data_IF_918938170585
#
_entry.id   IF_918938170585
#
_cell.length_a   1.000
_cell.length_b   1.000
_cell.length_c   1.000
_cell.angle_alpha   90.00
_cell.angle_beta   90.00
_cell.angle_gamma   90.00
#
_symmetry.space_group_name_H-M   'P 1'
#
loop_
_entity.id
_entity.type
_entity.pdbx_description
1 polymer ?
#
# COMPACT_ATOMS: atom_id res chain seq x y z
N UNK A 1 16.71 -18.24 30.16
CA UNK A 1 15.25 -18.41 29.21
C UNK A 1 14.37 -17.30 28.58
N UNK A 2 14.85 -17.11 27.20
CA UNK A 2 14.41 -15.87 26.61
C UNK A 2 13.34 -16.34 26.24
N UNK A 3 12.16 -15.77 26.62
CA UNK A 3 10.39 -15.72 26.20
C UNK A 3 10.15 -15.48 24.67
N UNK A 4 10.42 -16.27 23.86
CA UNK A 4 10.25 -16.32 22.48
C UNK A 4 8.85 -15.63 22.45
N UNK A 5 8.46 -14.30 22.36
CA UNK A 5 7.04 -13.61 22.12
C UNK A 5 7.46 -14.18 20.52
N UNK A 6 6.17 -15.00 20.52
CA UNK A 6 5.73 -15.92 19.61
C UNK A 6 3.97 -15.03 19.00
N UNK A 7 4.10 -14.82 17.73
CA UNK A 7 3.12 -14.26 17.20
C UNK A 7 1.64 -14.08 17.87
N UNK A 8 1.67 -12.82 17.42
CA UNK A 8 0.09 -12.21 18.18
C UNK A 8 -1.09 -12.57 17.09
N UNK A 9 -1.94 -13.96 18.01
CA UNK A 9 -2.74 -14.03 16.85
C UNK A 9 -4.00 -13.10 17.21
N UNK A 10 -4.90 -13.47 16.03
CA UNK A 10 -6.40 -12.36 15.98
C UNK A 10 -7.76 -13.62 15.25
N UNK A 11 -8.63 -13.05 15.59
CA UNK A 11 -9.99 -14.00 15.51
C UNK A 11 -10.63 -12.34 15.62
N UNK A 12 -11.50 -12.05 14.69
CA UNK A 12 -11.86 -10.86 14.50
C UNK A 12 -13.49 -10.55 13.42
N UNK A 13 -14.21 -10.14 13.57
CA UNK A 13 -15.54 -10.00 13.18
C UNK A 13 -15.26 -8.98 11.97
N UNK A 14 -16.06 -9.10 10.85
CA UNK A 14 -15.97 -8.54 9.48
C UNK A 14 -16.83 -8.00 9.02
N UNK A 15 -16.97 -7.14 8.15
CA UNK A 15 -18.19 -6.43 7.72
C UNK A 15 -18.24 -6.45 6.03
N UNK A 16 -19.38 -6.78 5.51
CA UNK A 16 -19.41 -6.80 3.82
C UNK A 16 -20.16 -5.32 3.54
N UNK A 17 -19.85 -4.62 2.01
CA UNK A 17 -20.21 -3.66 1.75
C UNK A 17 -22.10 -3.60 1.69
N UNK A 18 -22.95 -4.78 1.09
CA UNK A 18 -24.14 -4.56 0.73
C UNK A 18 -24.61 -6.12 1.89
N UNK A 19 -23.92 -6.31 2.42
CA UNK A 19 -24.88 -7.60 3.76
C UNK A 19 -24.85 -8.95 2.56
N UNK A 20 -24.36 -9.27 1.15
CA UNK A 20 -25.00 -10.06 0.63
C UNK A 20 -24.37 -11.81 1.78
N UNK A 21 -25.36 -12.60 1.12
CA UNK A 21 -25.07 -13.81 1.24
C UNK A 21 -23.60 -14.49 0.85
N UNK A 22 -23.17 -15.60 1.60
CA UNK A 22 -21.89 -15.90 1.46
C UNK A 22 -20.66 -15.07 1.71
N UNK A 23 -20.96 -13.80 2.48
CA UNK A 23 -19.87 -13.01 2.90
C UNK A 23 -18.98 -13.55 4.24
N UNK A 24 -17.87 -13.71 4.32
CA UNK A 24 -17.67 -14.15 5.82
C UNK A 24 -17.89 -13.34 6.82
N UNK A 25 -18.18 -13.75 8.16
CA UNK A 25 -18.35 -13.12 9.53
C UNK A 25 -17.01 -12.96 10.30
N UNK A 26 -16.26 -13.76 9.85
CA UNK A 26 -14.58 -13.84 10.51
C UNK A 26 -13.55 -13.75 10.08
N UNK A 27 -12.31 -12.88 10.17
CA UNK A 27 -11.07 -13.14 9.61
C UNK A 27 -10.34 -13.04 11.05
N UNK A 28 -9.47 -14.57 10.25
CA UNK A 28 -8.08 -14.82 11.09
C UNK A 28 -6.70 -14.51 10.54
N UNK A 29 -5.62 -14.12 11.55
CA UNK A 29 -4.66 -13.82 10.92
C UNK A 29 -3.81 -13.73 12.56
N UNK A 30 -2.39 -13.67 11.98
CA UNK A 30 -1.20 -13.43 12.96
C UNK A 30 -0.42 -12.66 12.72
N UNK A 31 0.17 -11.79 13.65
CA UNK A 31 1.34 -10.54 13.77
C UNK A 31 2.06 -11.17 14.10
N UNK A 32 3.11 -11.04 13.36
CA UNK A 32 4.56 -11.40 14.54
C UNK A 32 5.66 -10.00 14.70
N UNK A 33 7.20 -10.13 14.62
CA UNK A 33 7.70 -9.11 15.13
C UNK A 33 8.05 -8.24 13.83
N UNK A 34 8.18 -8.82 12.80
CA UNK A 34 8.70 -8.17 11.79
C UNK A 34 7.26 -7.50 10.74
N UNK A 35 6.19 -8.45 10.71
CA UNK A 35 5.01 -7.56 10.59
C UNK A 35 4.35 -6.82 11.66
N UNK A 36 4.47 -6.30 12.65
CA UNK A 36 4.50 -5.40 13.81
C UNK A 36 5.44 -4.44 13.34
N UNK A 37 6.62 -4.37 13.04
CA UNK A 37 7.21 -3.44 12.99
C UNK A 37 7.06 -2.46 11.51
N UNK A 38 6.60 -3.44 10.08
CA UNK A 38 5.83 -3.03 9.22
C UNK A 38 4.62 -2.15 9.43
N UNK A 39 3.53 -2.60 10.00
CA UNK A 39 2.52 -1.64 10.68
C UNK A 39 2.93 -0.39 11.17
N UNK A 40 4.02 -0.34 12.23
CA UNK A 40 4.02 0.72 12.62
C UNK A 40 5.23 1.77 12.03
N UNK A 41 5.75 1.22 10.65
CA UNK A 41 6.44 1.88 9.71
C UNK A 41 5.35 2.51 9.03
N UNK A 42 4.51 1.72 8.55
CA UNK A 42 3.56 2.30 7.77
C UNK A 42 2.34 3.62 8.30
N UNK A 43 2.22 3.24 9.59
CA UNK A 43 1.38 4.08 10.63
C UNK A 43 2.33 5.37 10.19
N UNK A 44 3.54 5.47 10.71
CA UNK A 44 4.36 6.54 10.82
C UNK A 44 4.61 7.13 9.57
N UNK A 45 4.42 6.80 8.62
CA UNK A 45 4.08 7.35 7.13
C UNK A 45 2.75 7.81 6.79
N UNK A 46 1.91 7.08 7.64
CA UNK A 46 0.50 8.32 7.22
C UNK A 46 0.99 8.89 8.39
N UNK A 47 0.93 9.64 9.48
CA UNK A 47 1.07 10.01 10.30
C UNK A 47 2.13 11.75 9.73
N UNK A 48 3.24 11.18 9.20
CA UNK A 48 4.42 11.93 8.54
C UNK A 48 4.02 12.89 7.73
N UNK A 49 3.32 12.17 6.48
CA UNK A 49 2.75 12.68 5.70
C UNK A 49 1.11 12.94 5.38
N UNK A 50 0.49 13.07 6.47
CA UNK A 50 -0.52 13.35 6.79
C UNK A 50 -1.49 12.76 6.12
N UNK A 51 -1.62 11.48 5.74
CA UNK A 51 -2.61 10.26 4.90
C UNK A 51 -3.82 10.37 5.71
N UNK A 52 -4.68 9.35 4.99
CA UNK A 52 -5.48 9.41 5.40
C UNK A 52 -5.42 7.09 5.78
N UNK A 53 -4.91 6.65 4.83
CA UNK A 53 -4.45 5.54 5.35
C UNK A 53 -3.07 5.45 4.26
N UNK A 54 -2.27 3.52 4.36
CA UNK A 54 -1.80 3.48 3.21
C UNK A 54 -2.46 1.56 2.93
N UNK A 55 -3.17 1.42 1.86
CA UNK A 55 -2.94 0.06 1.27
C UNK A 55 -1.77 -0.61 0.98
N UNK A 56 -1.39 -2.47 1.24
CA UNK A 56 -0.20 -2.71 0.90
C UNK A 56 -1.23 -4.08 0.64
N UNK A 57 -0.82 -5.12 -0.48
CA UNK A 57 -1.05 -6.11 -1.07
C UNK A 57 -0.96 -7.12 0.02
N UNK A 58 -1.82 -7.95 0.63
CA UNK A 58 -1.50 -8.51 1.62
C UNK A 58 -2.64 -9.75 1.82
N UNK A 59 -2.06 -11.20 1.83
CA UNK A 59 -2.68 -12.36 2.10
C UNK A 59 -2.85 -13.16 3.02
N UNK A 60 -2.10 -12.49 3.70
CA UNK A 60 -2.09 -13.16 4.68
C UNK A 60 -3.04 -13.76 5.80
N UNK A 61 -4.47 -12.81 5.30
CA UNK A 61 -5.42 -12.74 6.65
C UNK A 61 -6.38 -14.04 5.79
N UNK A 62 -6.57 -14.72 6.80
CA UNK A 62 -7.91 -15.91 6.36
C UNK A 62 -9.17 -15.34 6.64
N UNK A 63 -10.36 -15.61 6.07
CA UNK A 63 -11.94 -15.24 6.23
C UNK A 63 -12.33 -16.49 5.92
N UNK A 64 -13.97 -15.90 7.32
CA UNK A 64 -14.28 -17.41 7.29
C UNK A 64 -15.97 -17.21 7.84
N UNK A 65 -16.79 -18.47 7.66
CA UNK A 65 -17.97 -17.72 7.50
C UNK A 65 -18.55 -17.67 9.15
N UNK A 66 -17.56 -18.52 10.15
CA UNK A 66 -18.16 -19.21 11.33
C UNK A 66 -16.26 -19.17 12.39
N UNK A 67 -16.56 -18.55 13.33
CA UNK A 67 -15.13 -18.33 14.18
C UNK A 67 -14.13 -20.12 13.94
N UNK A 68 -12.95 -19.55 13.65
CA UNK A 68 -12.28 -20.83 13.87
C UNK A 68 -12.09 -21.57 15.05
N UNK A 69 -12.32 -23.12 15.41
CA UNK A 69 -12.29 -23.45 16.37
C UNK A 69 -13.54 -23.87 17.17
N UNK A 70 -14.88 -23.48 16.52
CA UNK A 70 -16.06 -23.52 17.22
C UNK A 70 -16.60 -24.63 16.53
N UNK A 71 -17.54 -25.79 17.09
CA UNK A 71 -18.23 -26.32 16.67
C UNK A 71 -18.77 -26.41 14.77
N UNK A 72 -19.50 -25.08 14.90
CA UNK A 72 -20.01 -25.08 13.45
C UNK A 72 -18.79 -24.67 12.56
N UNK A 73 -18.00 -23.97 12.81
CA UNK A 73 -16.68 -24.25 12.08
C UNK A 73 -15.78 -25.43 11.77
N UNK A 74 -16.04 -26.20 12.74
CA UNK A 74 -15.89 -27.99 12.66
C UNK A 74 -16.17 -28.71 11.89
N UNK A 75 -18.14 -28.63 12.14
CA UNK A 75 -19.36 -29.06 11.46
C UNK A 75 -18.97 -29.28 9.84
N UNK A 76 -18.83 -28.11 9.41
CA UNK A 76 -18.08 -27.91 7.83
C UNK A 76 -17.05 -27.35 7.15
N UNK A 77 -16.00 -27.51 8.12
CA UNK A 77 -14.27 -27.65 8.00
C UNK A 77 -13.77 -26.65 6.60
N UNK A 78 -13.23 -27.17 6.03
CA UNK A 78 -12.86 -26.62 4.25
C UNK A 78 -14.35 -25.77 3.81
N UNK A 79 -15.13 -25.77 4.03
CA UNK A 79 -16.05 -25.02 3.56
C UNK A 79 -16.56 -24.03 4.27
N UNK A 80 -15.21 -23.87 5.84
CA UNK A 80 -15.77 -22.38 6.71
C UNK A 80 -14.66 -20.82 5.99
N UNK A 81 -14.00 -21.82 4.89
CA UNK A 81 -12.84 -20.45 4.33
C UNK A 81 -14.02 -19.61 3.33
N UNK A 82 -14.09 -18.59 3.12
CA UNK A 82 -14.44 -18.00 2.36
C UNK A 82 -13.20 -17.16 1.21
N UNK A 83 -12.98 -17.81 0.08
CA UNK A 83 -12.21 -16.90 -0.67
C UNK A 83 -11.93 -15.63 -1.32
N UNK A 84 -11.16 -14.85 -0.80
CA UNK A 84 -10.95 -13.06 -1.54
C UNK A 84 -10.09 -12.72 -2.48
N UNK A 85 -9.92 -11.99 -3.01
CA UNK A 85 -9.36 -11.53 -4.30
C UNK A 85 -8.85 -9.96 -3.88
N UNK A 86 -7.74 -9.82 -4.30
CA UNK A 86 -7.30 -8.04 -4.37
C UNK A 86 -6.63 -7.85 -2.76
N UNK A 87 -6.62 -8.55 -1.47
CA UNK A 87 -6.58 -8.97 -0.41
C UNK A 87 -5.39 -7.69 0.28
N UNK A 88 -5.87 -6.53 0.54
CA UNK A 88 -4.64 -5.62 1.44
C UNK A 88 -4.67 -5.41 2.89
N UNK A 89 -3.73 -5.64 3.22
CA UNK A 89 -3.84 -4.81 4.54
C UNK A 89 -3.63 -3.22 4.64
N UNK A 90 -4.64 -2.85 5.56
CA UNK A 90 -4.72 -1.13 5.62
C UNK A 90 -3.99 -0.49 6.67
N UNK A 91 -3.76 0.62 6.90
CA UNK A 91 -2.95 1.02 8.21
C UNK A 91 -2.98 2.59 8.00
N UNK A 92 -3.72 3.14 9.29
CA UNK A 92 -4.00 4.60 9.70
C UNK A 92 -3.12 4.59 10.57
N UNK A 93 -3.18 6.14 10.97
CA UNK A 93 -2.54 6.78 12.36
C UNK A 93 -2.11 5.71 13.27
N UNK A 94 -3.23 5.11 13.62
CA UNK A 94 -3.63 4.40 14.76
C UNK A 94 -4.36 3.24 14.82
N UNK A 95 -4.44 2.55 13.80
CA UNK A 95 -5.05 0.98 13.39
C UNK A 95 -4.82 0.79 12.50
N UNK A 96 -4.64 -0.78 11.88
CA UNK A 96 -4.95 -1.71 11.02
C UNK A 96 -5.69 -2.75 10.99
N UNK A 97 -6.23 -3.02 9.97
CA UNK A 97 -6.66 -3.81 9.39
C UNK A 97 -6.76 -4.79 7.91
N UNK A 98 -7.12 -6.27 7.54
CA UNK A 98 -7.33 -6.14 6.12
C UNK A 98 -9.07 -6.01 5.11
N UNK A 99 -8.70 -6.34 4.42
CA UNK A 99 -9.79 -5.58 3.62
C UNK A 99 -9.71 -6.99 2.34
N UNK A 100 -10.35 -7.04 1.28
CA UNK A 100 -10.55 -7.79 0.08
C UNK A 100 -12.04 -8.13 -0.78
N UNK A 101 -12.22 -8.40 -2.01
CA UNK A 101 -13.18 -8.96 -2.68
C UNK A 101 -13.41 -10.36 -2.57
N UNK A 102 -15.07 -10.46 -2.14
CA UNK A 102 -15.22 -12.30 -2.12
C UNK A 102 -14.62 -12.98 -3.58
N UNK A 103 -14.50 -13.58 -4.21
CA UNK A 103 -14.20 -14.15 -5.27
C UNK A 103 -15.09 -14.69 -6.10
N UNK A 104 -15.06 -13.55 -7.62
CA UNK A 104 -16.07 -13.76 -8.61
C UNK A 104 -17.10 -13.22 -7.90
N UNK A 105 -17.12 -11.77 -6.85
CA UNK A 105 -17.81 -11.21 -6.85
C UNK A 105 -17.31 -9.51 -6.61
N UNK A 106 -18.03 -8.54 -6.66
CA UNK A 106 -17.69 -6.75 -6.29
C UNK A 106 -18.09 -7.09 -4.83
N UNK A 107 -18.76 -7.97 -3.54
CA UNK A 107 -18.67 -7.60 -2.58
C UNK A 107 -17.35 -7.61 -2.00
N UNK A 108 -16.74 -6.16 -1.18
CA UNK A 108 -15.91 -5.96 -0.57
C UNK A 108 -16.37 -5.98 0.99
N UNK A 109 -14.98 -7.15 1.47
CA UNK A 109 -15.09 -7.39 2.92
C UNK A 109 -14.05 -6.47 3.70
N UNK A 110 -14.31 -6.05 4.89
CA UNK A 110 -13.19 -5.30 5.28
C UNK A 110 -12.78 -6.32 7.33
N UNK A 111 -12.52 -6.73 7.77
CA UNK A 111 -11.97 -6.93 9.09
C UNK A 111 -12.33 -5.44 9.96
N UNK A 112 -12.49 -6.09 11.52
CA UNK A 112 -12.23 -4.83 12.11
C UNK A 112 -11.10 -4.83 12.25
N UNK A 113 -11.19 -3.11 12.34
CA UNK A 113 -9.87 -2.47 13.07
C UNK A 113 -9.04 -2.56 14.46
N UNK A 114 -7.95 -2.99 14.23
CA UNK A 114 -7.26 -3.61 15.38
C UNK A 114 -6.40 -2.43 15.76
N UNK A 115 -6.04 -1.61 17.15
CA UNK A 115 -5.25 -0.77 17.55
C UNK A 115 -3.49 -0.98 17.42
N UNK A 116 -2.97 -0.21 16.98
CA UNK A 116 -1.15 -0.31 16.68
C UNK A 116 -0.65 -0.31 17.99
N UNK A 117 -1.22 0.29 19.00
CA UNK A 117 -1.25 0.22 20.39
C UNK A 117 -0.98 -1.16 21.08
N UNK A 118 -1.79 -2.02 20.62
CA UNK A 118 -1.55 -3.58 21.54
C UNK A 118 -0.61 -4.22 20.73
N UNK A 119 -0.13 -3.92 19.37
CA UNK A 119 1.02 -4.31 18.55
C UNK A 119 2.18 -3.86 19.22
N UNK A 120 2.62 -2.65 19.57
CA UNK A 120 3.60 -1.70 21.07
C UNK A 120 3.40 -2.51 22.05
N UNK A 121 2.68 -2.23 23.22
CA UNK A 121 2.66 -3.55 23.69
C UNK A 121 3.46 -4.67 24.01
N UNK A 122 2.11 -5.16 23.35
CA UNK A 122 3.05 -7.07 22.94
C UNK A 122 4.20 -6.98 22.80
N UNK A 123 4.71 -6.35 21.44
CA UNK A 123 6.06 -7.08 21.07
C UNK A 123 7.43 -6.00 21.99
N UNK A 124 6.53 -5.13 22.66
CA UNK A 124 7.02 -4.00 23.54
C UNK A 124 8.43 -3.11 22.86
N UNK A 125 7.64 -2.78 21.72
CA UNK A 125 7.93 -1.44 21.00
C UNK A 125 7.58 -0.21 21.03
N UNK A 126 8.12 -0.01 22.77
CA UNK A 126 7.38 1.20 23.61
C UNK A 126 8.99 2.00 23.42
N UNK A 127 8.76 2.95 22.69
CA UNK A 127 9.78 3.82 22.46
C UNK A 127 11.17 3.92 21.36
N UNK A 128 10.80 4.20 20.34
CA UNK A 128 12.19 4.37 18.99
C UNK A 128 12.87 3.16 18.58
N UNK A 129 12.05 3.17 17.38
CA UNK A 129 12.66 2.12 16.45
C UNK A 129 14.41 2.42 16.39
N UNK A 130 15.01 1.11 17.05
CA UNK A 130 15.98 0.50 16.33
C UNK A 130 15.79 0.15 15.60
N UNK A 131 16.52 1.06 14.12
CA UNK A 131 16.21 0.21 12.61
C UNK A 131 16.93 -1.52 13.10
N UNK A 132 16.37 -2.58 12.79
CA UNK A 132 16.93 -3.66 12.55
C UNK A 132 17.33 -3.69 10.68
N UNK A 133 18.62 -3.50 10.85
CA UNK A 133 19.34 -3.04 9.21
C UNK A 133 19.10 -4.66 8.76
N UNK A 134 18.01 -4.50 8.28
CA UNK A 134 17.79 -5.94 7.32
C UNK A 134 18.87 -5.20 6.10
N UNK A 135 20.21 -6.53 6.03
CA UNK A 135 21.39 -5.69 5.41
C UNK A 135 20.72 -6.77 3.78
N UNK A 136 19.87 -6.22 2.93
CA UNK A 136 19.46 -6.12 1.54
C UNK A 136 18.80 -5.08 0.81
N UNK A 137 19.61 -4.80 0.23
CA UNK A 137 18.80 -3.63 -1.09
C UNK A 137 17.55 -3.95 -1.00
N UNK A 138 16.85 -3.41 -0.36
CA UNK A 138 15.06 -3.00 -0.81
C UNK A 138 14.84 -1.83 -2.04
N UNK A 139 14.52 -2.77 -3.37
CA UNK A 139 14.25 -1.93 -4.34
C UNK A 139 12.88 -2.01 -4.22
N UNK A 140 12.57 -0.31 -3.93
CA UNK A 140 10.75 -0.23 -4.23
C UNK A 140 10.53 1.07 -4.91
N UNK A 141 9.45 0.54 -5.89
CA UNK A 141 8.52 1.24 -6.75
C UNK A 141 7.81 2.27 -6.30
N UNK A 142 7.74 3.73 -6.52
CA UNK A 142 6.90 4.49 -5.93
C UNK A 142 6.18 5.07 -7.26
N UNK A 143 5.02 4.87 -7.06
CA UNK A 143 3.59 5.39 -8.51
C UNK A 143 3.02 6.35 -7.85
N UNK A 144 2.91 7.69 -8.49
CA UNK A 144 1.83 8.54 -7.86
C UNK A 144 1.09 9.09 -9.36
N UNK A 145 0.04 9.45 -9.63
CA UNK A 145 -0.62 9.87 -10.52
C UNK A 145 -0.98 11.22 -9.75
N UNK A 146 -1.40 12.31 -10.44
CA UNK A 146 -2.01 13.55 -11.01
C UNK A 146 -2.59 14.02 -11.56
N UNK A 147 -4.25 14.43 -11.70
CA UNK A 147 -4.74 15.34 -12.91
C UNK A 147 -4.33 16.43 -12.69
N UNK A 148 -3.64 16.92 -13.81
CA UNK A 148 -2.72 18.35 -14.36
C UNK A 148 -3.77 19.06 -15.51
N UNK A 149 -4.46 20.10 -15.54
CA UNK A 149 -4.83 20.90 -17.15
C UNK A 149 -3.96 21.65 -16.65
N UNK A 150 -3.27 21.70 -18.24
CA UNK A 150 -2.08 22.52 -18.91
C UNK A 150 -2.34 22.43 -20.44
N UNK A 151 -1.66 23.86 -20.95
CA UNK A 151 -1.88 23.94 -21.97
C UNK A 151 -1.05 23.61 -22.85
N UNK A 152 -0.60 22.77 -23.22
CA UNK A 152 0.72 21.95 -24.29
C UNK A 152 0.60 20.70 -24.69
N UNK A 153 1.66 20.04 -24.92
CA UNK A 153 1.40 18.77 -25.68
C UNK A 153 2.07 17.75 -24.30
N UNK A 154 2.14 16.39 -23.80
CA UNK A 154 2.85 15.39 -23.07
C UNK A 154 3.86 16.29 -21.69
N UNK A 155 4.92 16.55 -22.98
CA UNK A 155 6.32 17.21 -22.31
C UNK A 155 5.92 18.46 -21.64
N UNK A 156 4.85 19.23 -21.78
CA UNK A 156 4.15 20.52 -21.19
C UNK A 156 3.73 20.04 -19.71
N UNK A 157 3.17 18.94 -19.43
CA UNK A 157 2.62 18.44 -18.74
C UNK A 157 3.22 17.70 -17.91
N UNK A 158 4.20 17.06 -17.93
CA UNK A 158 5.38 16.42 -17.32
C UNK A 158 6.21 17.60 -16.24
N UNK A 159 6.15 18.44 -17.46
CA UNK A 159 7.43 20.16 -16.45
C UNK A 159 6.59 20.39 -15.80
N UNK A 160 5.10 20.57 -16.03
CA UNK A 160 4.26 21.37 -15.15
C UNK A 160 3.99 20.68 -13.44
N UNK A 161 4.16 19.54 -14.02
CA UNK A 161 4.11 18.45 -12.68
C UNK A 161 5.28 18.62 -11.94
N UNK A 162 6.66 18.37 -12.35
CA UNK A 162 7.78 18.44 -12.05
C UNK A 162 8.29 19.90 -11.48
N UNK A 163 7.80 20.68 -11.93
CA UNK A 163 8.11 22.53 -11.28
C UNK A 163 7.31 22.34 -9.41
N UNK A 164 5.86 22.04 -9.87
CA UNK A 164 4.56 21.88 -8.81
C UNK A 164 5.41 21.34 -7.38
N UNK A 165 5.21 20.00 -8.08
CA UNK A 165 5.68 18.93 -6.90
C UNK A 165 6.66 18.28 -6.41
N UNK A 166 7.62 18.68 -7.31
CA UNK A 166 9.43 17.81 -7.10
C UNK A 166 10.43 19.10 -6.84
N UNK A 167 11.28 18.66 -6.28
CA UNK A 167 12.58 19.31 -5.84
C UNK A 167 13.04 19.82 -7.22
N UNK A 168 13.84 21.60 -7.46
CA UNK A 168 14.01 22.11 -8.29
C UNK A 168 14.96 21.43 -9.06
N UNK A 169 15.87 20.55 -8.48
CA UNK A 169 17.05 19.31 -9.22
C UNK A 169 15.91 18.80 -10.31
N UNK A 170 15.35 18.23 -10.12
CA UNK A 170 14.15 16.91 -10.81
C UNK A 170 13.79 18.08 -11.49
N UNK A 171 12.98 19.01 -11.23
CA UNK A 171 12.03 19.95 -12.24
C UNK A 171 13.40 21.06 -13.58
N UNK A 172 14.37 21.26 -13.08
CA UNK A 172 15.70 21.53 -13.73
C UNK A 172 16.00 20.33 -14.59
N UNK A 173 15.69 18.98 -14.54
CA UNK A 173 16.16 17.81 -15.63
C UNK A 173 17.65 17.56 -15.21
N UNK A 174 18.04 17.85 -14.42
CA UNK A 174 19.35 17.61 -13.59
C UNK A 174 19.75 15.66 -13.56
N UNK A 175 20.82 15.36 -14.62
CA UNK A 175 21.30 14.11 -14.74
C UNK A 175 21.50 13.83 -12.99
N UNK A 176 21.24 12.23 -13.25
CA UNK A 176 21.23 11.52 -12.24
C UNK A 176 20.04 11.78 -10.96
N UNK A 177 19.04 12.84 -11.60
CA UNK A 177 17.66 13.06 -10.56
C UNK A 177 16.51 12.25 -11.16
N UNK A 178 16.77 11.35 -11.89
CA UNK A 178 15.90 10.14 -13.17
C UNK A 178 14.34 9.96 -12.65
N UNK A 179 14.17 10.84 -13.08
CA UNK A 179 12.54 10.95 -12.58
C UNK A 179 11.48 11.16 -14.11
N UNK A 180 11.29 9.21 -14.59
CA UNK A 180 10.21 9.49 -15.47
C UNK A 180 9.08 9.72 -15.13
N UNK A 181 8.35 10.24 -16.18
CA UNK A 181 6.69 10.44 -16.23
C UNK A 181 6.21 9.52 -17.40
N UNK A 182 4.91 9.24 -16.56
CA UNK A 182 4.10 8.48 -17.93
C UNK A 182 2.94 9.21 -17.90
N UNK A 183 2.62 10.20 -18.65
CA UNK A 183 1.66 10.96 -19.32
C UNK A 183 0.76 10.31 -19.63
N UNK A 184 -0.65 10.47 -19.42
CA UNK A 184 -1.84 9.94 -20.49
C UNK A 184 -2.51 11.63 -20.70
N UNK A 185 -2.65 12.01 -22.11
CA UNK A 185 -3.64 12.48 -22.66
C UNK A 185 -5.26 12.12 -22.21
N UNK A 186 -6.06 12.50 -21.80
CA UNK A 186 -7.61 12.40 -21.77
C UNK A 186 -8.36 12.16 -23.21
N UNK A 187 -7.79 12.51 -24.25
CA UNK A 187 -7.90 12.99 -25.72
C UNK A 187 -7.85 11.55 -26.13
N UNK A 188 -6.71 11.20 -26.25
CA UNK A 188 -6.43 9.91 -26.72
C UNK A 188 -5.94 8.28 -25.55
N UNK A 189 -5.96 8.50 -24.54
CA UNK A 189 -6.05 7.47 -23.57
C UNK A 189 -4.65 6.47 -23.55
N UNK A 190 -3.61 7.32 -24.31
CA UNK A 190 -2.42 6.44 -24.50
C UNK A 190 -1.18 7.27 -23.80
N UNK A 191 -0.63 5.89 -22.90
CA UNK A 191 0.76 6.37 -21.86
C UNK A 191 1.78 6.70 -22.77
N UNK A 192 2.47 7.96 -22.22
CA UNK A 192 3.60 8.26 -23.30
C UNK A 192 4.91 8.54 -22.15
N UNK A 193 5.85 7.65 -22.07
CA UNK A 193 6.74 7.99 -21.34
C UNK A 193 7.81 9.12 -21.49
N UNK A 194 8.27 9.94 -20.67
CA UNK A 194 9.00 10.86 -21.03
C UNK A 194 10.01 11.26 -19.78
N UNK A 195 11.18 11.42 -20.28
CA UNK A 195 12.48 11.71 -19.61
C UNK A 195 12.76 12.89 -19.94
N UNK A 196 12.76 13.52 -18.79
CA UNK A 196 12.78 15.33 -18.61
C UNK A 196 14.28 15.11 -18.41
N UNK A 197 15.44 14.46 -18.68
CA UNK A 197 16.88 14.97 -18.14
C UNK A 197 17.28 14.19 -19.51
N UNK A 198 16.60 13.86 -20.65
CA UNK A 198 16.97 13.63 -21.89
C UNK A 198 16.96 15.30 -22.70
N UNK A 199 16.31 16.22 -22.52
CA UNK A 199 16.05 17.22 -23.14
C UNK A 199 17.35 18.39 -23.33
N UNK A 200 18.56 17.59 -22.64
CA UNK A 200 19.60 18.37 -22.53
C UNK A 200 20.75 18.02 -23.39
N UNK A 201 20.14 17.15 -24.58
CA UNK A 201 21.02 16.69 -25.39
C UNK A 201 20.88 18.06 -26.43
N UNK A 202 22.10 19.05 -26.44
CA UNK A 202 22.79 19.76 -27.31
C UNK A 202 21.69 19.48 -28.72
N UNK A 203 20.82 20.54 -28.87
CA UNK A 203 20.90 21.08 -30.63
C UNK A 203 22.21 22.25 -30.69
N UNK A 204 23.29 21.02 -31.22
CA UNK A 204 24.12 21.80 -31.95
C UNK A 204 23.60 22.60 -33.25
N UNK A 205 23.25 23.46 -33.26
CA UNK A 205 22.73 24.41 -34.61
C UNK A 205 24.51 24.70 -34.83
N UNK A 206 24.50 23.86 -36.00
CA UNK A 206 25.48 24.15 -36.95
C UNK A 206 24.94 24.92 -37.84
N UNK A 207 25.19 26.66 -37.45
CA UNK A 207 25.25 27.58 -38.15
C UNK A 207 26.09 27.34 -39.33
N UNK A 208 25.43 27.61 -40.67
CA UNK A 208 26.44 27.63 -42.09
C UNK A 208 27.44 28.89 -41.89
N UNK A 209 28.60 28.60 -42.32
CA UNK A 209 29.76 29.37 -43.10
C UNK A 209 30.48 29.04 -44.00
#
# INVERSE_FOLDING_TARGET
MHSSVTTKSYTVETRATNGAEGTPDYASFNIDLAAAQGIMNLARLVRENGLHKVETFDSTASFHQYAPGTEEAEEIEAENDVLLKACCLNVDSTSFWFSGFVRNTDVEVVSARQPIAELESHFRLAGGTEEVEVDGERQYLVTWSADVEVEGDHHAAAQAVADRYFRSHIAAGEQDSACTFVVTAKSDQKPVEIDLSACHSDDEVTESA
#
